data_IF_767300970686
#
_entry.id   IF_767300970686
#
_cell.length_a   1.000
_cell.length_b   1.000
_cell.length_c   1.000
_cell.angle_alpha   90.00
_cell.angle_beta   90.00
_cell.angle_gamma   90.00
#
_symmetry.space_group_name_H-M   'P 1'
#
loop_
_entity.id
_entity.type
_entity.pdbx_description
1 polymer ?
#
# COMPACT_ATOMS: atom_id res chain seq x y z
N UNK A 1 22.06 -1.63 -3.49
CA UNK A 1 21.10 -2.26 -3.54
C UNK A 1 19.52 -1.63 -3.55
N UNK A 2 18.71 -2.73 -4.36
CA UNK A 2 17.07 -2.06 -4.54
C UNK A 2 15.98 -1.27 -3.73
N UNK A 3 15.47 -0.77 -3.65
CA UNK A 3 14.54 -0.10 -2.85
C UNK A 3 13.49 -1.09 -3.00
N UNK A 4 13.28 -1.56 -1.41
CA UNK A 4 12.12 -2.55 -1.14
C UNK A 4 11.29 -2.01 -0.65
N UNK A 5 9.96 -2.67 -0.58
CA UNK A 5 9.03 -2.66 0.21
C UNK A 5 8.53 -4.34 0.94
N UNK A 6 8.38 -4.50 1.91
CA UNK A 6 8.00 -5.99 2.83
C UNK A 6 6.77 -4.63 3.57
N UNK A 7 5.76 -6.29 4.25
CA UNK A 7 4.74 -6.12 5.31
C UNK A 7 5.57 -7.38 6.20
N UNK A 8 5.49 -7.42 7.55
CA UNK A 8 5.72 -8.97 8.29
C UNK A 8 4.22 -9.10 8.70
N UNK A 9 3.09 -8.54 7.79
CA UNK A 9 1.32 -9.24 7.95
C UNK A 9 1.11 -10.49 6.57
N UNK A 10 2.12 -9.64 5.94
CA UNK A 10 1.38 -10.73 4.40
C UNK A 10 2.81 -10.89 3.59
N UNK A 11 3.28 -11.68 2.45
CA UNK A 11 3.28 -11.92 1.24
C UNK A 11 3.49 -11.10 0.02
N UNK A 12 3.89 -10.95 -0.49
CA UNK A 12 3.43 -10.07 -1.72
C UNK A 12 2.92 -11.42 -3.14
N UNK A 13 1.28 -10.82 -3.38
CA UNK A 13 0.50 -11.17 -3.58
C UNK A 13 -0.33 -12.44 -2.87
N UNK A 14 -0.04 -12.83 -2.28
CA UNK A 14 -1.13 -13.08 -0.69
C UNK A 14 -2.05 -12.14 0.16
N UNK A 15 -2.85 -13.21 0.30
CA UNK A 15 -4.13 -11.94 1.00
C UNK A 15 -3.91 -11.13 2.14
N UNK A 16 -3.97 -10.66 2.07
CA UNK A 16 -4.33 -9.09 3.05
C UNK A 16 -5.05 -9.75 4.35
N UNK A 17 -4.96 -10.07 5.77
CA UNK A 17 -5.36 -10.21 6.77
C UNK A 17 -6.46 -9.24 6.83
N UNK A 18 -7.87 -9.92 7.90
CA UNK A 18 -9.04 -9.50 8.17
C UNK A 18 -8.27 -8.29 8.52
N UNK A 19 -7.95 -7.97 9.86
CA UNK A 19 -7.71 -6.64 10.55
C UNK A 19 -7.08 -5.49 9.92
N UNK A 20 -6.67 -5.79 8.71
CA UNK A 20 -6.50 -4.54 7.76
C UNK A 20 -7.60 -4.34 6.65
N UNK A 21 -8.62 -5.02 7.19
CA UNK A 21 -9.81 -4.80 5.61
C UNK A 21 -10.95 -4.17 6.89
N UNK A 22 -12.02 -3.81 5.69
CA UNK A 22 -13.06 -3.17 6.40
C UNK A 22 -13.90 -4.15 6.98
N UNK A 23 -13.43 -5.40 6.90
CA UNK A 23 -14.19 -6.30 7.72
C UNK A 23 -13.41 -6.31 9.27
N UNK A 24 -12.57 -5.82 9.27
CA UNK A 24 -12.11 -6.13 10.75
C UNK A 24 -11.35 -4.43 11.62
N UNK A 25 -10.57 -4.32 11.66
CA UNK A 25 -10.41 -3.02 12.68
C UNK A 25 -9.81 -1.77 11.28
N UNK A 26 -10.17 -1.62 10.02
CA UNK A 26 -9.81 -0.85 8.73
C UNK A 26 -8.44 -0.08 9.43
N UNK A 27 -7.12 -0.92 9.79
CA UNK A 27 -5.79 -0.11 10.07
C UNK A 27 -4.94 -0.63 8.91
N UNK A 28 -3.70 0.28 8.84
CA UNK A 28 -3.32 0.43 7.89
C UNK A 28 -2.23 -1.39 8.19
N UNK A 29 -1.44 -1.66 7.69
CA UNK A 29 -1.03 -3.05 7.69
C UNK A 29 0.89 -2.14 8.01
N UNK A 30 1.64 -3.02 8.56
CA UNK A 30 2.91 -2.44 8.93
C UNK A 30 3.53 -3.24 7.74
N UNK A 31 4.58 -1.77 7.08
CA UNK A 31 5.05 -1.69 6.12
C UNK A 31 6.32 -1.02 6.73
N UNK A 32 7.43 -1.86 6.15
CA UNK A 32 8.96 -1.87 5.84
C UNK A 32 10.07 -1.40 4.77
N UNK A 33 10.20 -0.21 4.99
CA UNK A 33 11.36 0.07 3.61
C UNK A 33 12.65 -0.90 3.69
N UNK A 34 13.66 -1.03 2.58
CA UNK A 34 14.84 -1.10 2.88
C UNK A 34 15.73 -0.56 1.44
N UNK A 35 16.94 0.03 1.67
CA UNK A 35 17.64 -0.39 0.50
C UNK A 35 17.52 0.77 -0.69
N UNK A 36 16.86 2.21 0.17
CA UNK A 36 16.75 3.09 0.00
C UNK A 36 18.26 3.86 -0.77
N UNK A 37 18.02 4.50 -1.87
CA UNK A 37 19.00 4.99 -2.60
C UNK A 37 19.95 6.17 -1.72
N UNK A 38 21.42 6.32 -2.17
CA UNK A 38 22.23 7.47 -1.04
C UNK A 38 21.56 8.84 -2.02
N UNK A 39 21.23 9.55 -0.73
CA UNK A 39 20.74 10.79 -1.10
C UNK A 39 19.10 11.34 -1.10
N UNK A 40 18.54 10.25 -1.54
CA UNK A 40 17.19 9.92 -0.62
C UNK A 40 16.88 11.01 0.25
N UNK A 41 15.88 11.67 0.16
CA UNK A 41 15.04 13.08 0.88
C UNK A 41 13.97 12.42 1.62
N UNK A 42 13.26 12.12 0.62
CA UNK A 42 11.91 11.48 1.57
C UNK A 42 11.06 10.06 0.19
N UNK A 43 10.48 9.66 0.90
CA UNK A 43 9.56 8.43 0.43
C UNK A 43 8.52 9.00 0.43
N UNK A 44 7.61 8.26 -0.54
CA UNK A 44 5.70 8.42 -0.91
C UNK A 44 5.41 7.28 -0.88
N UNK A 45 4.23 7.16 -0.46
CA UNK A 45 3.67 6.05 -0.43
C UNK A 45 2.41 5.83 -0.77
N UNK A 46 1.65 5.22 -2.00
CA UNK A 46 0.64 5.34 -2.93
C UNK A 46 0.32 3.82 -2.81
N UNK A 47 -1.21 3.38 -2.22
CA UNK A 47 -1.96 1.84 -2.13
C UNK A 47 -3.27 2.06 -3.31
N UNK A 48 -3.54 1.81 -4.41
CA UNK A 48 -3.99 1.37 -4.85
C UNK A 48 -4.67 0.08 -5.37
N UNK A 49 -6.23 0.09 -5.59
CA UNK A 49 -6.97 -0.86 -6.25
C UNK A 49 -7.35 -1.05 -7.70
N UNK A 50 -6.88 -1.59 -8.64
CA UNK A 50 -6.94 -1.19 -9.96
C UNK A 50 -8.60 -1.94 -10.33
N UNK A 51 -8.66 -2.77 -8.99
CA UNK A 51 -10.21 -4.17 -9.33
C UNK A 51 -10.98 -3.36 -8.96
N UNK A 52 -11.43 -2.14 -8.28
CA UNK A 52 -12.37 -2.03 -7.67
C UNK A 52 -13.40 -1.66 -8.07
N UNK A 53 -14.57 -2.19 -8.25
CA UNK A 53 -15.63 -1.92 -8.92
C UNK A 53 -16.32 -0.75 -9.07
N UNK A 54 -16.77 -0.24 -10.39
CA UNK A 54 -17.40 1.07 -11.01
C UNK A 54 -19.13 0.55 -11.45
N UNK A 55 -19.76 1.13 -11.41
CA UNK A 55 -21.50 0.98 -11.05
C UNK A 55 -21.78 0.99 -12.73
N UNK A 56 -20.57 1.76 -13.85
CA UNK A 56 -20.61 2.43 -15.25
C UNK A 56 -19.65 1.51 -15.75
N UNK A 57 -18.71 1.32 -14.95
CA UNK A 57 -17.55 0.53 -16.13
C UNK A 57 -17.08 -1.04 -14.83
N UNK A 58 -16.47 -1.92 -15.79
CA UNK A 58 -16.38 -3.00 -14.39
C UNK A 58 -15.19 -2.78 -13.60
N UNK A 59 -14.26 -2.11 -13.59
CA UNK A 59 -13.22 -1.67 -13.08
C UNK A 59 -12.91 0.01 -13.21
N UNK A 60 -12.74 0.23 -12.10
CA UNK A 60 -11.83 1.38 -11.80
C UNK A 60 -10.53 1.33 -11.08
N UNK A 61 -9.82 2.04 -10.81
CA UNK A 61 -8.53 2.23 -10.00
C UNK A 61 -9.05 3.42 -8.53
N UNK A 62 -8.73 2.84 -7.40
CA UNK A 62 -9.23 3.48 -6.42
C UNK A 62 -8.14 3.40 -5.53
N UNK A 63 -8.10 4.63 -5.01
CA UNK A 63 -6.96 5.55 -4.14
C UNK A 63 -7.06 5.15 -2.50
N UNK A 64 -6.76 3.84 -2.15
CA UNK A 64 -6.93 3.31 -0.76
C UNK A 64 -6.32 4.49 0.06
N UNK A 65 -5.11 4.79 -0.50
CA UNK A 65 -3.98 5.35 0.80
C UNK A 65 -3.14 5.94 0.00
N UNK A 66 -2.69 7.49 0.11
CA UNK A 66 -1.51 8.34 -0.25
C UNK A 66 -1.05 9.08 1.10
N UNK A 67 0.14 9.02 1.40
CA UNK A 67 1.34 9.27 2.44
C UNK A 67 2.09 9.69 2.01
N UNK A 68 2.10 11.44 1.84
CA UNK A 68 3.81 11.86 1.55
C UNK A 68 4.50 12.70 2.72
N UNK A 69 5.31 13.23 2.86
CA UNK A 69 6.62 14.16 3.90
C UNK A 69 5.73 15.47 3.93
N UNK A 70 5.33 15.46 5.12
CA UNK A 70 4.68 16.94 5.30
C UNK A 70 6.16 17.87 4.93
N UNK A 71 5.99 19.10 4.40
CA UNK A 71 6.92 20.27 4.36
C UNK A 71 7.52 20.86 5.57
#
# INVERSE_FOLDING_TARGET
>A
MPLTLTSSAFSPGSHIPVEYTCEGDDRSPPLAWSGAPAGTKSLVLVVDDPDAPDPVAPRMTWGHWVEAPLR
#
